data_IF_627985719010
#
_entry.id   IF_627985719010
#
_cell.length_a   1.000
_cell.length_b   1.000
_cell.length_c   1.000
_cell.angle_alpha   90.00
_cell.angle_beta   90.00
_cell.angle_gamma   90.00
#
_symmetry.space_group_name_H-M   'P 1'
#
loop_
_entity.id
_entity.type
_entity.pdbx_description
1 polymer ?
#
# COMPACT_ATOMS: atom_id res chain seq x y z
N UNK A 1 23.14 -53.39 -11.27
CA UNK A 1 24.15 -52.09 -10.76
C UNK A 1 23.30 -50.89 -11.87
N UNK A 2 22.48 -50.10 -11.31
CA UNK A 2 22.32 -49.39 -10.03
C UNK A 2 21.15 -49.10 -10.19
N UNK A 3 19.80 -48.98 -9.35
CA UNK A 3 18.95 -48.68 -9.42
C UNK A 3 18.37 -47.37 -8.89
N UNK A 4 17.13 -46.29 -9.86
CA UNK A 4 16.25 -45.50 -9.54
C UNK A 4 16.22 -45.43 -8.01
N UNK A 5 16.31 -44.64 -7.54
CA UNK A 5 16.06 -44.16 -6.47
C UNK A 5 15.08 -42.77 -6.35
N UNK A 6 13.98 -42.45 -6.63
CA UNK A 6 13.42 -40.88 -6.84
C UNK A 6 12.07 -41.53 -6.37
N UNK A 7 11.35 -42.25 -4.79
CA UNK A 7 9.89 -42.02 -4.62
C UNK A 7 10.42 -42.40 -3.07
N UNK A 8 10.51 -41.34 -1.79
CA UNK A 8 10.24 -41.71 -1.05
C UNK A 8 10.29 -40.34 0.36
N UNK A 9 9.26 -38.65 -0.32
CA UNK A 9 9.07 -38.04 0.61
C UNK A 9 7.47 -37.12 0.29
N UNK A 10 6.74 -38.11 1.06
CA UNK A 10 5.63 -37.98 1.67
C UNK A 10 4.93 -38.62 2.98
N UNK A 11 6.08 -37.98 3.93
CA UNK A 11 5.03 -38.86 5.00
C UNK A 11 3.54 -38.28 5.33
N UNK A 12 2.59 -38.96 5.28
CA UNK A 12 1.23 -38.80 5.77
C UNK A 12 1.27 -38.33 6.79
N UNK A 13 1.07 -37.30 7.39
CA UNK A 13 0.49 -36.94 9.01
C UNK A 13 -0.69 -37.15 9.32
N UNK A 14 -0.39 -38.01 10.36
CA UNK A 14 -2.39 -38.56 11.04
C UNK A 14 -3.55 -37.55 11.26
N UNK A 15 -4.84 -37.68 10.99
CA UNK A 15 -5.92 -36.67 11.32
C UNK A 15 -5.97 -37.45 12.80
N UNK A 16 -5.67 -36.01 13.56
CA UNK A 16 -6.26 -36.53 15.16
C UNK A 16 -7.34 -35.61 15.00
N UNK A 17 -8.60 -36.18 15.61
CA UNK A 17 -9.65 -35.34 16.12
C UNK A 17 -9.74 -34.93 16.99
N UNK A 18 -9.73 -33.23 17.37
CA UNK A 18 -10.11 -32.72 17.98
C UNK A 18 -11.61 -32.51 18.42
N UNK A 19 -11.91 -32.80 19.23
CA UNK A 19 -13.86 -32.25 19.51
C UNK A 19 -13.68 -30.75 19.64
N UNK A 20 -14.95 -30.35 18.89
CA UNK A 20 -15.70 -28.80 19.03
C UNK A 20 -15.82 -28.58 20.65
N UNK A 21 -15.23 -27.72 20.98
CA UNK A 21 -16.13 -27.00 21.81
C UNK A 21 -16.88 -25.77 21.82
N UNK A 22 -17.63 -25.06 21.31
CA UNK A 22 -18.27 -23.94 20.63
C UNK A 22 -18.59 -23.52 21.84
N UNK A 23 -17.67 -22.46 22.29
CA UNK A 23 -18.21 -21.43 22.60
C UNK A 23 -18.55 -20.40 21.67
N UNK A 24 -19.42 -19.99 21.87
CA UNK A 24 -20.39 -18.86 21.01
C UNK A 24 -19.99 -17.48 21.87
N UNK A 25 -18.69 -17.16 20.76
CA UNK A 25 -17.92 -15.85 21.27
C UNK A 25 -18.97 -14.62 20.54
N UNK A 26 -19.84 -14.39 21.00
CA UNK A 26 -20.71 -13.23 20.38
C UNK A 26 -19.90 -11.65 19.60
N UNK A 27 -19.65 -11.98 18.29
CA UNK A 27 -18.69 -10.93 18.09
C UNK A 27 -19.59 -9.61 17.93
N UNK A 28 -19.29 -8.92 18.69
CA UNK A 28 -20.14 -7.62 18.65
C UNK A 28 -19.45 -6.67 17.26
N UNK A 29 -20.25 -6.86 15.58
CA UNK A 29 -20.41 -6.28 15.17
C UNK A 29 -19.75 -4.46 15.23
N UNK A 30 -18.42 -4.75 15.24
CA UNK A 30 -18.04 -3.51 15.35
C UNK A 30 -18.88 -2.64 14.52
N UNK A 31 -19.66 -1.32 14.75
CA UNK A 31 -20.45 -0.86 13.99
C UNK A 31 -19.46 0.24 12.91
N UNK A 32 -19.16 -0.03 12.13
CA UNK A 32 -18.69 1.20 11.06
C UNK A 32 -18.85 2.37 11.18
N UNK A 33 -18.12 3.31 11.12
CA UNK A 33 -18.86 4.76 11.21
C UNK A 33 -19.63 5.23 9.94
N UNK A 34 -21.29 5.33 10.16
CA UNK A 34 -22.10 5.11 9.06
C UNK A 34 -21.97 6.17 8.66
N UNK A 35 -21.43 5.90 7.42
CA UNK A 35 -21.39 5.85 6.24
C UNK A 35 -22.77 6.32 5.27
N UNK A 36 -23.80 5.95 6.08
CA UNK A 36 -24.83 6.46 4.98
C UNK A 36 -25.53 8.37 5.33
N UNK A 37 -24.51 8.98 5.83
CA UNK A 37 -24.56 10.70 5.44
C UNK A 37 -23.95 10.83 3.93
N UNK A 38 -22.76 10.31 3.57
CA UNK A 38 -22.02 10.63 2.39
C UNK A 38 -23.46 9.69 1.25
N UNK A 39 -23.98 8.83 1.11
CA UNK A 39 -24.79 8.45 0.19
C UNK A 39 -25.92 8.60 0.42
N UNK A 40 -26.67 9.38 1.35
CA UNK A 40 -27.51 10.30 1.07
C UNK A 40 -27.39 12.06 0.65
N UNK A 41 -26.20 12.38 0.89
CA UNK A 41 -25.89 13.64 -0.37
C UNK A 41 -25.45 13.05 -1.18
N UNK A 42 -25.20 12.06 -1.75
CA UNK A 42 -24.54 11.74 -3.12
C UNK A 42 -26.24 11.80 -3.76
N UNK A 43 -27.02 10.74 -2.99
CA UNK A 43 -28.57 10.55 -3.80
C UNK A 43 -29.06 11.54 -3.73
N UNK A 44 -29.25 12.76 -3.13
CA UNK A 44 -29.73 13.70 -3.13
C UNK A 44 -29.13 14.91 -4.49
N UNK A 45 -28.07 14.85 -4.53
CA UNK A 45 -27.03 15.44 -5.70
C UNK A 45 -27.54 14.68 -6.94
N UNK A 46 -28.12 13.33 -6.84
CA UNK A 46 -27.95 12.62 -8.28
C UNK A 46 -29.52 13.03 -8.43
N UNK A 47 -30.69 13.06 -7.55
CA UNK A 47 -31.74 13.28 -7.79
C UNK A 47 -31.66 15.08 -8.09
N UNK A 48 -31.20 15.82 -7.54
CA UNK A 48 -31.24 17.36 -8.08
C UNK A 48 -31.10 17.51 -9.11
N UNK A 49 -29.55 16.65 -10.26
CA UNK A 49 -29.47 16.76 -11.34
C UNK A 49 -30.43 16.10 -12.20
N UNK A 50 -30.89 15.41 -12.08
CA UNK A 50 -32.30 14.38 -12.59
C UNK A 50 -33.21 15.09 -12.70
N UNK A 51 -33.92 15.92 -11.87
CA UNK A 51 -34.48 17.09 -12.08
C UNK A 51 -34.15 17.99 -12.54
N UNK A 52 -33.28 18.67 -12.29
CA UNK A 52 -32.64 19.91 -13.07
C UNK A 52 -32.78 19.73 -15.07
N UNK A 53 -32.39 18.56 -15.26
CA UNK A 53 -32.11 18.18 -16.69
C UNK A 53 -33.64 18.11 -17.33
N UNK A 54 -34.27 17.09 -16.31
CA UNK A 54 -35.42 16.84 -16.83
C UNK A 54 -36.14 17.84 -17.16
N UNK A 55 -36.38 19.20 -16.25
CA UNK A 55 -37.05 20.15 -16.19
C UNK A 55 -36.66 21.40 -17.19
N UNK A 56 -35.48 21.09 -17.71
CA UNK A 56 -34.57 21.62 -18.99
C UNK A 56 -35.30 20.98 -20.06
N UNK A 57 -35.22 19.88 -20.41
CA UNK A 57 -35.56 18.87 -21.48
C UNK A 57 -36.59 18.84 -21.86
N UNK A 58 -38.13 19.39 -20.74
CA UNK A 58 -39.11 19.09 -20.97
C UNK A 58 -39.55 20.80 -21.39
N UNK A 59 -39.17 21.69 -21.01
CA UNK A 59 -39.09 22.94 -21.00
C UNK A 59 -38.60 23.16 -22.56
N UNK A 60 -37.99 22.07 -23.49
CA UNK A 60 -37.35 22.21 -24.50
C UNK A 60 -38.02 21.27 -25.66
N UNK A 61 -39.37 20.86 -25.00
CA UNK A 61 -40.29 19.92 -26.24
C UNK A 61 -40.05 18.46 -26.29
N UNK A 62 -38.31 18.29 -25.91
CA UNK A 62 -38.30 17.30 -26.64
C UNK A 62 -39.22 15.73 -25.50
N UNK A 63 -39.34 14.96 -26.26
CA UNK A 63 -40.42 13.81 -26.46
C UNK A 63 -40.31 13.06 -25.60
N UNK A 64 -38.83 12.48 -25.09
CA UNK A 64 -38.39 11.42 -23.88
C UNK A 64 -37.48 12.38 -23.15
N UNK A 65 -37.72 13.66 -22.25
CA UNK A 65 -36.69 14.05 -21.57
C UNK A 65 -36.39 12.68 -20.20
N UNK A 66 -36.94 11.89 -19.92
CA UNK A 66 -36.34 10.82 -18.72
C UNK A 66 -35.42 10.11 -19.20
N UNK A 67 -34.89 9.90 -20.44
CA UNK A 67 -33.46 8.79 -21.18
C UNK A 67 -32.50 9.97 -21.11
N UNK A 68 -32.00 10.92 -21.00
CA UNK A 68 -31.01 11.91 -21.42
C UNK A 68 -30.69 12.15 -19.81
N UNK A 69 -32.03 12.33 -19.17
CA UNK A 69 -31.71 12.87 -17.53
C UNK A 69 -31.02 11.73 -16.60
N UNK A 70 -31.93 10.78 -16.79
CA UNK A 70 -31.87 9.46 -16.37
C UNK A 70 -30.53 8.84 -16.52
N UNK A 71 -29.71 9.20 -17.97
CA UNK A 71 -28.02 8.40 -18.10
C UNK A 71 -27.18 9.35 -17.45
N UNK A 72 -27.43 10.58 -17.14
CA UNK A 72 -26.62 11.97 -17.09
C UNK A 72 -26.56 11.81 -14.80
N UNK A 73 -27.63 10.81 -14.42
CA UNK A 73 -27.90 10.80 -13.12
C UNK A 73 -27.16 9.27 -12.36
N UNK A 74 -27.52 8.21 -13.50
CA UNK A 74 -26.99 7.34 -13.60
C UNK A 74 -25.17 7.01 -13.92
N UNK A 75 -24.60 8.51 -14.32
CA UNK A 75 -23.06 8.74 -14.21
C UNK A 75 -22.73 8.97 -13.20
N UNK A 76 -23.38 10.18 -12.72
CA UNK A 76 -22.95 11.02 -10.98
C UNK A 76 -22.79 9.66 -10.00
N UNK A 77 -23.90 8.64 -10.06
CA UNK A 77 -24.06 8.14 -9.15
C UNK A 77 -22.85 6.99 -9.41
N UNK A 78 -22.09 6.51 -10.58
CA UNK A 78 -21.14 5.22 -10.56
C UNK A 78 -20.08 6.36 -10.30
N UNK A 79 -20.13 7.11 -10.50
CA UNK A 79 -18.75 8.31 -10.41
C UNK A 79 -18.57 8.43 -8.73
N UNK A 80 -20.02 8.58 -7.96
CA UNK A 80 -19.83 8.86 -6.45
C UNK A 80 -19.42 7.45 -5.69
N UNK A 81 -20.18 6.09 -6.12
CA UNK A 81 -19.63 4.25 -5.87
C UNK A 81 -18.04 4.98 -6.34
N UNK A 82 -17.52 4.63 -7.47
CA UNK A 82 -16.30 4.30 -7.74
C UNK A 82 -15.33 5.73 -6.67
N UNK A 83 -15.32 6.76 -6.33
CA UNK A 83 -14.98 7.63 -5.67
C UNK A 83 -15.07 6.90 -4.46
N UNK A 84 -16.20 6.78 -3.38
CA UNK A 84 -16.63 5.80 -2.16
C UNK A 84 -15.01 4.46 -2.27
N UNK A 85 -15.25 3.66 -3.36
CA UNK A 85 -14.73 2.60 -3.03
C UNK A 85 -13.19 2.87 -3.43
N UNK A 86 -12.66 3.72 -3.87
CA UNK A 86 -11.38 4.30 -3.98
C UNK A 86 -10.78 4.75 -2.64
N UNK A 87 -11.96 5.73 -2.08
CA UNK A 87 -11.85 6.48 -1.02
C UNK A 87 -11.88 5.25 0.54
N UNK A 88 -12.73 4.45 0.03
CA UNK A 88 -12.67 3.35 1.53
C UNK A 88 -11.23 2.47 1.70
N UNK A 89 -10.83 2.07 0.06
CA UNK A 89 -9.80 1.51 0.30
C UNK A 89 -8.42 2.00 0.68
N UNK A 90 -8.27 3.39 0.37
CA UNK A 90 -7.46 4.30 0.56
C UNK A 90 -7.57 5.21 2.52
N UNK A 91 -8.88 4.65 2.69
CA UNK A 91 -8.93 4.87 3.93
C UNK A 91 -9.02 3.85 5.12
N UNK A 92 -9.22 2.71 4.18
CA UNK A 92 -9.05 1.29 5.15
C UNK A 92 -7.66 1.24 5.21
N UNK A 93 -6.15 1.01 4.41
CA UNK A 93 -5.27 0.99 4.55
C UNK A 93 -4.73 2.33 5.52
N UNK A 94 -5.29 3.23 5.46
CA UNK A 94 -4.51 4.43 5.97
C UNK A 94 -5.58 4.49 8.08
N UNK A 95 -6.71 3.51 7.74
CA UNK A 95 -7.50 3.36 9.06
C UNK A 95 -6.79 2.21 10.05
N UNK A 96 -6.07 1.01 8.94
CA UNK A 96 -5.41 -0.19 9.96
C UNK A 96 -4.02 0.26 10.26
N UNK A 97 -3.52 1.45 9.22
CA UNK A 97 -2.85 2.00 10.03
C UNK A 97 -2.47 2.82 11.33
N UNK A 98 -3.75 3.18 11.37
CA UNK A 98 -3.59 4.40 11.83
C UNK A 98 -4.81 4.51 12.74
N UNK A 99 -5.23 3.30 13.30
CA UNK A 99 -6.65 2.84 14.19
C UNK A 99 -6.26 1.43 14.41
N UNK A 100 -5.30 0.58 13.81
CA UNK A 100 -4.70 -0.47 14.56
C UNK A 100 -4.00 -0.41 15.87
N UNK A 101 -3.47 1.08 15.64
CA UNK A 101 -2.78 1.45 16.75
C UNK A 101 -3.80 1.95 18.01
N UNK A 102 -4.60 3.12 17.45
CA UNK A 102 -5.83 3.36 18.27
C UNK A 102 -7.23 2.66 18.86
N UNK A 103 -7.77 1.94 18.55
CA UNK A 103 -8.87 0.79 18.38
C UNK A 103 -8.28 -0.36 19.68
N UNK A 104 -7.20 -0.76 19.80
CA UNK A 104 -7.10 -1.64 20.90
C UNK A 104 -7.03 -1.17 22.47
N UNK A 105 -6.50 0.27 22.23
CA UNK A 105 -6.53 1.18 23.75
C UNK A 105 -7.78 1.78 24.25
N UNK A 106 -8.77 1.95 23.59
CA UNK A 106 -10.56 2.50 23.71
C UNK A 106 -11.26 1.82 24.37
N UNK A 107 -11.35 -0.22 23.31
CA UNK A 107 -12.48 -0.61 23.56
C UNK A 107 -12.08 -1.43 24.89
N UNK A 108 -11.22 -0.98 25.65
CA UNK A 108 -10.84 -2.31 27.00
C UNK A 108 -11.37 -0.52 28.09
N UNK A 109 -11.78 0.18 27.98
CA UNK A 109 -12.37 1.78 28.65
C UNK A 109 -13.53 1.67 28.70
N UNK A 110 -14.58 1.31 28.26
CA UNK A 110 -16.07 1.84 27.82
C UNK A 110 -16.98 1.29 28.85
N UNK A 111 -16.77 0.46 29.94
CA UNK A 111 -17.84 0.04 30.54
C UNK A 111 -17.75 0.40 32.25
N UNK A 112 -16.46 1.58 32.65
CA UNK A 112 -16.85 2.01 33.87
C UNK A 112 -17.35 3.63 33.62
N UNK A 113 -18.25 4.24 33.17
CA UNK A 113 -18.97 5.46 33.61
C UNK A 113 -19.30 4.92 35.10
N UNK A 114 -18.48 5.53 36.25
CA UNK A 114 -19.40 5.69 37.23
C UNK A 114 -18.48 5.58 38.65
N UNK A 115 -17.29 6.59 38.63
CA UNK A 115 -16.36 6.48 39.59
C UNK A 115 -15.15 7.68 39.23
N UNK A 116 -14.85 8.85 39.16
CA UNK A 116 -13.51 9.27 39.29
C UNK A 116 -12.79 8.78 40.98
N UNK A 117 -12.17 7.76 40.44
CA UNK A 117 -11.11 7.15 41.25
C UNK A 117 -9.74 7.66 40.59
N UNK A 118 -9.10 9.04 41.03
CA UNK A 118 -7.86 9.19 40.95
C UNK A 118 -7.24 7.86 41.35
N UNK A 119 -7.29 6.55 40.34
CA UNK A 119 -6.10 5.23 40.36
C UNK A 119 -5.21 5.93 39.70
N UNK A 120 -4.46 6.20 41.33
CA UNK A 120 -2.88 6.81 40.98
C UNK A 120 -2.74 5.36 39.85
N UNK A 121 -1.60 5.67 38.96
CA UNK A 121 -1.10 4.74 38.35
C UNK A 121 0.05 4.07 38.54
N UNK A 122 0.00 3.14 39.18
CA UNK A 122 1.01 2.68 40.49
C UNK A 122 2.33 2.26 39.46
N UNK A 123 3.54 2.22 39.67
CA UNK A 123 4.87 2.01 38.97
C UNK A 123 4.72 0.42 39.12
N UNK A 124 3.89 -0.25 39.44
CA UNK A 124 4.35 -1.39 39.30
C UNK A 124 2.97 -1.80 37.89
N UNK A 125 1.99 -1.07 37.60
CA UNK A 125 1.57 -1.37 36.26
C UNK A 125 3.00 -1.34 35.28
N UNK A 126 3.27 -0.24 34.76
CA UNK A 126 4.58 0.11 33.88
C UNK A 126 5.61 -0.93 34.30
N UNK A 127 6.17 -1.24 35.41
CA UNK A 127 6.77 -2.29 35.48
C UNK A 127 6.29 -3.42 34.90
N UNK A 128 5.05 -4.24 34.97
CA UNK A 128 4.43 -5.26 34.45
C UNK A 128 4.21 -4.81 33.35
N UNK A 129 4.23 -3.85 32.21
CA UNK A 129 3.82 -3.57 31.04
C UNK A 129 5.25 -4.08 29.97
N UNK A 130 6.32 -3.37 31.30
CA UNK A 130 7.65 -3.98 30.86
C UNK A 130 7.98 -5.06 30.48
N UNK A 131 7.79 -5.81 31.51
CA UNK A 131 8.24 -7.27 31.66
C UNK A 131 7.39 -7.98 30.12
N UNK A 132 5.66 -7.77 30.17
CA UNK A 132 5.17 -8.48 29.16
C UNK A 132 5.86 -8.00 27.61
N UNK A 133 6.23 -6.82 27.28
CA UNK A 133 6.81 -5.95 26.12
C UNK A 133 8.30 -7.02 25.75
N UNK A 134 9.09 -7.04 26.90
CA UNK A 134 10.47 -8.25 26.90
C UNK A 134 9.73 -9.30 27.08
N UNK A 135 8.71 -10.23 27.27
CA UNK A 135 8.40 -11.39 27.07
C UNK A 135 8.38 -11.38 25.62
N UNK A 136 7.31 -10.64 24.77
CA UNK A 136 7.18 -10.46 23.43
C UNK A 136 8.04 -10.49 22.87
N UNK A 137 8.58 -9.57 22.87
CA UNK A 137 9.95 -8.97 22.48
C UNK A 137 10.91 -10.23 21.71
N UNK A 138 11.18 -11.59 23.03
CA UNK A 138 11.80 -12.28 23.05
C UNK A 138 11.66 -13.32 21.90
N UNK A 139 9.66 -13.65 21.93
CA UNK A 139 8.95 -14.44 21.45
C UNK A 139 9.24 -14.22 19.46
N UNK A 140 9.41 -12.75 19.26
CA UNK A 140 9.35 -12.31 17.96
C UNK A 140 10.52 -11.98 17.29
N UNK A 141 11.58 -12.33 18.40
CA UNK A 141 13.24 -12.50 18.16
C UNK A 141 13.63 -13.49 17.47
N UNK A 142 12.20 -14.35 17.61
CA UNK A 142 12.79 -16.35 17.06
C UNK A 142 12.47 -15.98 15.26
N UNK A 143 13.52 -17.11 15.23
CA UNK A 143 14.21 -17.07 13.38
C UNK A 143 12.70 -17.36 12.36
N UNK A 144 11.75 -17.89 13.25
CA UNK A 144 10.68 -18.15 12.21
C UNK A 144 9.45 -17.76 12.57
N UNK A 145 9.62 -16.63 13.21
CA UNK A 145 8.55 -15.67 13.68
C UNK A 145 8.03 -15.04 11.89
N UNK A 146 6.42 -14.09 11.92
CA UNK A 146 6.45 -13.48 11.17
C UNK A 146 6.56 -11.84 10.92
N UNK A 147 7.10 -11.35 10.13
CA UNK A 147 7.14 -10.05 10.24
C UNK A 147 6.08 -9.43 11.28
N UNK A 148 5.11 -9.50 10.99
CA UNK A 148 3.50 -8.97 11.72
C UNK A 148 3.96 -8.89 12.95
N UNK A 149 4.34 -10.44 13.35
CA UNK A 149 5.08 -10.06 15.25
C UNK A 149 6.02 -8.85 15.70
N UNK A 150 6.49 -8.47 14.53
CA UNK A 150 7.64 -7.75 15.52
C UNK A 150 6.95 -6.43 15.47
N UNK A 151 5.60 -6.11 14.51
CA UNK A 151 5.09 -4.85 14.41
C UNK A 151 4.30 -4.86 15.74
N UNK A 152 3.85 -5.71 16.21
CA UNK A 152 3.17 -6.00 17.71
C UNK A 152 3.43 -5.60 18.12
N UNK A 153 4.97 -6.22 18.53
CA UNK A 153 5.87 -5.47 19.61
C UNK A 153 5.96 -4.17 19.26
N UNK A 154 6.05 -3.72 18.45
CA UNK A 154 6.58 -2.42 17.97
C UNK A 154 5.65 -1.33 18.60
N UNK A 155 4.38 -1.94 18.07
CA UNK A 155 3.03 -0.85 18.17
C UNK A 155 2.92 -1.30 20.10
N UNK A 156 3.41 -1.99 21.27
CA UNK A 156 3.32 -2.31 22.49
C UNK A 156 4.08 -1.20 22.77
N UNK A 157 5.15 -1.43 22.26
CA UNK A 157 6.34 -0.25 22.73
C UNK A 157 5.98 1.40 22.53
N UNK A 158 4.83 1.59 21.24
CA UNK A 158 4.56 2.80 21.09
C UNK A 158 3.67 2.95 22.20
N UNK A 159 2.89 2.29 22.16
CA UNK A 159 1.51 2.50 23.58
C UNK A 159 2.46 2.65 24.90
N UNK A 160 3.43 1.97 24.96
CA UNK A 160 4.26 2.01 26.59
C UNK A 160 4.75 3.51 26.35
N UNK A 161 5.74 3.68 25.70
CA UNK A 161 6.08 5.64 25.85
C UNK A 161 4.95 6.24 25.29
N UNK A 162 4.39 6.63 24.86
CA UNK A 162 2.95 7.62 25.31
C UNK A 162 2.52 7.41 26.78
N UNK A 163 2.36 6.08 27.35
CA UNK A 163 1.27 6.57 28.14
C UNK A 163 2.13 6.62 29.79
N UNK A 164 3.98 6.53 29.09
CA UNK A 164 4.55 6.76 30.19
C UNK A 164 4.94 8.28 29.98
N UNK A 165 4.66 8.89 29.02
CA UNK A 165 5.15 10.21 28.37
C UNK A 165 3.89 10.49 29.25
N UNK A 166 2.72 10.89 29.41
CA UNK A 166 1.70 11.45 29.91
C UNK A 166 1.41 11.35 31.41
N UNK A 167 2.42 9.92 31.79
CA UNK A 167 2.26 10.03 33.28
C UNK A 167 3.28 10.93 34.04
N UNK A 168 4.85 11.15 33.42
CA UNK A 168 5.41 12.25 33.64
C UNK A 168 4.84 13.79 33.44
N UNK A 169 4.66 13.73 32.41
CA UNK A 169 3.95 15.23 32.35
C UNK A 169 2.76 15.51 33.02
N UNK A 170 2.21 14.42 33.66
CA UNK A 170 0.90 14.74 34.68
C UNK A 170 1.79 14.91 36.27
N UNK A 171 2.63 15.16 36.46
CA UNK A 171 3.54 15.74 37.63
C UNK A 171 3.48 14.05 38.81
N UNK A 172 2.63 13.72 38.06
CA UNK A 172 1.93 12.04 39.53
C UNK A 172 3.40 11.54 40.38
N UNK A 173 4.32 12.08 39.25
CA UNK A 173 5.51 11.01 40.17
C UNK A 173 7.14 11.39 40.65
N UNK A 174 7.31 11.38 41.92
CA UNK A 174 7.89 11.40 42.82
C UNK A 174 9.61 11.54 42.26
N UNK A 175 10.54 12.25 42.68
CA UNK A 175 12.04 12.24 41.52
C UNK A 175 12.51 10.98 41.64
N UNK A 176 12.34 9.48 42.50
CA UNK A 176 13.26 8.67 42.29
C UNK A 176 12.27 7.56 41.40
N UNK A 177 11.36 7.74 41.54
CA UNK A 177 10.14 6.68 40.36
C UNK A 177 10.14 7.52 38.86
N UNK A 178 10.67 8.75 38.99
CA UNK A 178 10.78 9.34 37.62
C UNK A 178 12.00 8.50 36.81
N UNK A 179 13.03 8.54 37.73
CA UNK A 179 14.09 7.97 36.97
C UNK A 179 14.45 6.97 36.67
N UNK A 180 13.81 5.79 37.16
CA UNK A 180 13.72 4.20 36.95
C UNK A 180 12.37 4.55 35.47
N UNK A 181 11.59 5.62 35.65
CA UNK A 181 10.93 5.33 34.53
C UNK A 181 11.79 5.64 33.62
N UNK A 182 12.26 6.58 33.14
CA UNK A 182 13.39 6.94 32.11
C UNK A 182 13.98 6.52 31.19
N UNK A 183 14.56 5.77 32.57
CA UNK A 183 15.31 4.47 32.55
C UNK A 183 14.57 3.30 31.87
N UNK A 184 13.64 3.01 31.74
CA UNK A 184 12.91 2.30 31.23
C UNK A 184 12.26 2.79 29.83
N UNK A 185 11.63 3.91 29.24
CA UNK A 185 11.64 4.19 28.26
C UNK A 185 12.76 4.23 27.23
N UNK A 186 13.87 4.56 27.89
CA UNK A 186 15.21 4.30 26.59
C UNK A 186 15.06 3.14 26.40
N UNK A 187 15.21 1.90 27.19
CA UNK A 187 15.54 0.57 26.72
C UNK A 187 14.12 0.65 25.89
N UNK A 188 12.63 0.59 26.13
CA UNK A 188 11.92 0.81 24.96
C UNK A 188 12.25 1.19 23.89
N UNK A 189 12.77 2.13 24.08
CA UNK A 189 12.96 3.26 22.59
C UNK A 189 13.55 2.39 21.86
N UNK A 190 15.03 1.95 22.73
CA UNK A 190 15.74 0.96 21.87
C UNK A 190 15.29 -0.47 21.62
N UNK A 191 13.72 -1.25 21.69
CA UNK A 191 13.16 -2.63 21.31
C UNK A 191 12.30 -1.76 20.50
N UNK A 192 11.81 -0.39 19.98
CA UNK A 192 11.13 -0.02 19.49
C UNK A 192 11.34 0.10 18.07
N UNK A 193 12.84 0.70 18.09
CA UNK A 193 13.61 0.83 17.06
C UNK A 193 13.99 -0.47 16.12
N UNK A 194 14.46 -1.74 17.47
CA UNK A 194 14.48 -2.62 17.09
C UNK A 194 13.04 -3.75 15.64
N UNK A 195 12.29 -3.57 16.55
CA UNK A 195 11.20 -4.35 15.97
C UNK A 195 10.42 -3.37 14.97
N UNK A 196 10.42 -2.02 15.11
CA UNK A 196 9.97 -1.50 13.86
C UNK A 196 10.73 -1.39 12.40
N UNK A 197 11.91 -1.45 12.39
CA UNK A 197 12.67 -1.62 11.36
C UNK A 197 13.04 -3.27 10.69
N UNK A 198 12.94 -4.65 12.16
CA UNK A 198 12.57 -5.66 11.14
C UNK A 198 11.38 -5.94 10.88
N UNK A 199 10.30 -5.60 11.34
CA UNK A 199 9.14 -5.37 10.30
C UNK A 199 9.36 -4.90 9.10
N UNK A 200 9.76 -3.50 9.08
CA UNK A 200 9.78 -2.92 8.13
C UNK A 200 10.83 -3.65 7.10
N UNK A 201 12.18 -4.16 7.24
CA UNK A 201 12.48 -4.74 6.21
C UNK A 201 12.01 -6.33 5.87
N UNK A 202 11.44 -7.09 6.79
CA UNK A 202 10.75 -8.13 6.09
C UNK A 202 9.73 -8.05 5.32
N UNK A 203 8.51 -6.78 5.70
CA UNK A 203 7.02 -6.68 5.26
C UNK A 203 7.65 -6.17 4.22
N UNK A 204 8.54 -5.36 3.80
CA UNK A 204 9.03 -4.64 2.40
C UNK A 204 9.69 -6.06 1.56
N UNK A 205 10.44 -6.73 1.79
CA UNK A 205 10.55 -7.83 1.09
C UNK A 205 9.61 -8.53 0.69
N UNK A 206 8.83 -9.27 1.50
CA UNK A 206 7.34 -10.13 1.24
C UNK A 206 6.76 -9.55 -0.07
N UNK A 207 6.11 -8.15 0.22
CA UNK A 207 5.50 -7.41 -1.27
C UNK A 207 6.53 -6.92 -1.96
N UNK A 208 7.65 -6.95 -2.18
CA UNK A 208 8.53 -7.09 -2.92
C UNK A 208 8.54 -8.45 -3.95
N UNK A 209 8.54 -9.46 -3.49
CA UNK A 209 8.23 -10.96 -3.62
C UNK A 209 6.69 -11.11 -4.37
N UNK A 210 6.22 -10.89 -3.87
CA UNK A 210 5.01 -10.84 -4.32
C UNK A 210 4.39 -10.05 -5.48
N UNK A 211 4.89 -8.72 -5.37
CA UNK A 211 4.83 -7.88 -6.47
C UNK A 211 5.55 -8.64 -7.83
N UNK A 212 6.88 -9.16 -7.59
CA UNK A 212 7.22 -9.77 -8.94
C UNK A 212 6.80 -10.99 -9.28
N UNK A 213 5.57 -11.95 -8.14
CA UNK A 213 5.29 -12.81 -8.80
C UNK A 213 3.82 -12.43 -9.08
N UNK A 214 3.56 -11.41 -9.38
CA UNK A 214 2.31 -10.42 -10.14
C UNK A 214 1.93 -10.82 -11.83
N UNK A 215 0.73 -11.16 -12.85
CA UNK A 215 1.34 -11.10 -13.86
C UNK A 215 0.96 -9.67 -14.36
N UNK A 216 0.42 -9.18 -14.01
CA UNK A 216 0.03 -7.90 -14.58
C UNK A 216 0.26 -6.55 -14.28
N UNK A 217 0.90 -5.85 -15.32
CA UNK A 217 2.02 -4.28 -14.80
C UNK A 217 1.77 -3.73 -13.65
N UNK A 218 0.18 -3.27 -13.79
CA UNK A 218 -0.75 -2.19 -13.00
C UNK A 218 -0.09 -3.02 -11.57
N UNK A 219 -0.63 -4.27 -11.09
CA UNK A 219 -0.88 -5.04 -9.74
C UNK A 219 0.98 -5.37 -9.05
N UNK A 220 1.82 -5.43 -10.38
CA UNK A 220 3.21 -5.34 -9.83
C UNK A 220 3.73 -4.00 -8.97
N UNK A 221 3.36 -3.03 -9.87
CA UNK A 221 3.18 -1.72 -9.34
C UNK A 221 2.44 -1.14 -8.13
N UNK A 222 1.54 -1.83 -8.36
CA UNK A 222 0.37 -1.52 -6.79
C UNK A 222 1.36 -1.92 -5.35
N UNK A 223 1.85 -3.12 -5.46
CA UNK A 223 2.08 -3.93 -4.66
C UNK A 223 3.27 -3.44 -3.90
N UNK A 224 4.22 -2.71 -5.48
CA UNK A 224 5.67 -2.34 -5.22
C UNK A 224 5.65 -1.11 -4.30
N UNK A 225 5.06 -0.43 -4.47
CA UNK A 225 4.52 1.37 -4.07
C UNK A 225 3.63 0.89 -2.57
N UNK A 226 3.03 0.34 -2.11
CA UNK A 226 2.61 -0.57 -0.71
C UNK A 226 3.89 -1.12 0.00
N UNK A 227 5.07 -1.16 -0.66
CA UNK A 227 6.45 -1.70 -0.08
C UNK A 227 6.86 -0.33 0.44
N UNK A 228 7.19 0.85 -0.65
CA UNK A 228 7.52 1.96 -0.42
C UNK A 228 6.78 2.85 0.79
N UNK A 229 5.21 2.55 1.06
CA UNK A 229 4.39 3.26 2.00
C UNK A 229 5.14 2.43 3.27
N UNK A 230 5.20 1.43 3.35
CA UNK A 230 5.54 0.51 4.15
C UNK A 230 7.18 1.12 5.05
N UNK A 231 8.11 1.25 4.02
CA UNK A 231 9.56 2.18 4.11
C UNK A 231 9.68 3.74 4.75
N UNK A 232 8.70 4.10 3.39
CA UNK A 232 8.54 5.76 4.19
C UNK A 232 7.72 5.90 5.62
N UNK A 233 6.47 5.13 5.95
CA UNK A 233 5.73 5.42 7.90
C UNK A 233 7.27 4.80 8.21
N UNK A 234 8.01 4.21 8.47
CA UNK A 234 9.09 3.74 8.91
C UNK A 234 10.40 5.00 9.50
N UNK A 235 10.28 5.37 8.15
CA UNK A 235 11.76 6.48 7.74
C UNK A 235 11.05 7.97 8.48
N UNK A 236 10.01 8.15 8.52
CA UNK A 236 9.23 9.16 9.25
C UNK A 236 9.71 9.05 10.60
N UNK A 237 9.67 8.26 11.78
CA UNK A 237 10.18 8.21 13.02
C UNK A 237 11.44 7.84 12.91
N UNK A 238 12.24 6.95 12.51
CA UNK A 238 13.49 6.85 12.10
C UNK A 238 14.36 6.97 10.74
N UNK A 239 14.65 8.84 10.32
CA UNK A 239 15.17 9.03 9.44
C UNK A 239 16.67 8.63 8.87
N UNK A 240 17.14 8.17 9.52
CA UNK A 240 18.82 8.34 9.99
C UNK A 240 19.33 6.75 9.01
N UNK A 241 18.31 5.63 8.79
CA UNK A 241 18.45 4.26 8.36
C UNK A 241 18.83 4.04 7.12
N UNK A 242 20.07 4.18 7.01
CA UNK A 242 20.73 3.76 5.59
C UNK A 242 20.02 2.52 4.78
N UNK A 243 20.13 1.16 5.74
CA UNK A 243 19.34 0.23 4.93
C UNK A 243 17.87 0.20 4.65
N UNK A 244 16.88 1.12 4.91
CA UNK A 244 16.26 1.67 5.05
C UNK A 244 15.91 2.67 3.56
N UNK A 245 16.59 3.45 3.39
CA UNK A 245 17.13 4.03 2.36
C UNK A 245 17.47 3.32 0.67
N UNK A 246 18.22 2.50 1.34
CA UNK A 246 18.74 1.79 0.16
C UNK A 246 17.71 0.48 -0.58
N UNK A 247 17.17 0.38 0.65
CA UNK A 247 15.77 -0.91 0.25
C UNK A 247 14.49 0.32 -0.83
N UNK A 248 14.66 1.23 -0.04
CA UNK A 248 13.38 2.13 -1.16
C UNK A 248 13.88 2.20 -2.38
N UNK A 249 15.64 3.05 -2.63
CA UNK A 249 15.77 3.15 -4.39
C UNK A 249 16.04 1.66 -4.50
N UNK A 250 16.20 0.21 -4.32
CA UNK A 250 16.11 -0.75 -4.67
C UNK A 250 14.31 -1.00 -5.14
N UNK A 251 13.56 -0.24 -4.38
CA UNK A 251 12.23 -0.79 -5.02
C UNK A 251 11.45 0.32 -6.03
N UNK A 252 11.88 1.22 -5.75
CA UNK A 252 12.00 2.04 -6.98
C UNK A 252 12.43 2.33 -8.35
N UNK A 253 13.77 1.38 -7.81
CA UNK A 253 14.58 0.85 -9.19
C UNK A 253 13.36 0.06 -9.62
N UNK A 254 13.24 -1.12 -9.20
CA UNK A 254 12.14 -2.16 -9.51
C UNK A 254 11.08 -1.40 -10.27
N UNK A 255 10.52 -0.36 -9.45
CA UNK A 255 9.06 -0.32 -10.45
C UNK A 255 9.41 0.78 -11.47
N UNK A 256 10.48 1.32 -11.60
CA UNK A 256 11.00 1.92 -12.68
C UNK A 256 11.18 0.72 -13.84
N UNK A 257 12.14 -0.12 -13.39
CA UNK A 257 12.20 -1.01 -14.81
C UNK A 257 10.78 -2.06 -15.43
N UNK A 258 10.40 -2.29 -14.03
CA UNK A 258 8.69 -2.67 -14.65
C UNK A 258 7.95 -1.73 -15.61
N UNK A 259 8.09 -0.53 -15.44
CA UNK A 259 7.62 0.58 -16.12
C UNK A 259 7.93 0.40 -17.70
N UNK A 260 9.62 0.97 -17.77
CA UNK A 260 10.03 0.91 -18.65
C UNK A 260 9.72 -0.53 -19.68
N UNK A 261 9.94 -1.21 -19.38
CA UNK A 261 9.48 -3.13 -20.12
C UNK A 261 8.57 -3.00 -20.51
N UNK A 262 7.20 -2.08 -19.88
CA UNK A 262 6.11 -2.29 -20.65
C UNK A 262 5.88 -1.24 -21.51
N UNK A 263 6.60 -0.38 -21.11
CA UNK A 263 6.58 0.54 -22.40
C UNK A 263 7.19 0.34 -23.85
N UNK A 264 8.59 -0.17 -23.17
CA UNK A 264 9.38 -1.15 -24.27
C UNK A 264 8.64 -2.44 -25.50
N UNK A 265 7.63 -2.85 -24.54
CA UNK A 265 7.13 -3.92 -25.43
C UNK A 265 5.95 -3.16 -25.53
N UNK A 266 5.28 -2.47 -25.75
CA UNK A 266 4.20 -2.00 -26.31
C UNK A 266 4.93 -1.20 -27.80
N UNK A 267 5.97 -0.67 -27.51
CA UNK A 267 6.24 0.35 -28.72
C UNK A 267 6.94 -0.77 -29.47
N UNK A 268 7.64 -1.98 -29.45
CA UNK A 268 7.95 -3.05 -29.67
C UNK A 268 6.54 -3.72 -30.76
N UNK A 269 5.82 -3.56 -30.06
CA UNK A 269 4.38 -4.45 -30.64
C UNK A 269 4.04 -3.57 -31.97
N UNK A 270 3.97 -2.32 -31.82
CA UNK A 270 3.41 -1.09 -32.59
C UNK A 270 3.92 -1.25 -33.37
N UNK A 271 5.85 -1.12 -33.56
CA UNK A 271 6.36 -1.20 -34.40
C UNK A 271 6.67 -2.76 -35.43
N UNK A 272 6.10 -3.53 -34.60
CA UNK A 272 5.82 -4.99 -35.68
C UNK A 272 4.77 -4.76 -36.35
N UNK A 273 3.80 -3.96 -35.62
CA UNK A 273 2.50 -4.03 -36.95
C UNK A 273 2.94 -2.52 -37.98
N UNK A 274 4.10 -2.07 -38.05
CA UNK A 274 4.31 -1.24 -39.29
C UNK A 274 3.68 0.56 -38.64
N UNK A 275 3.46 0.46 -37.16
CA UNK A 275 3.17 1.92 -36.91
C UNK A 275 4.21 2.48 -36.20
N UNK A 276 4.90 3.08 -37.19
CA UNK A 276 6.28 3.28 -36.54
C UNK A 276 6.09 4.30 -35.83
N UNK A 277 5.54 5.57 -36.14
CA UNK A 277 5.33 6.74 -35.54
C UNK A 277 4.56 6.57 -33.95
N UNK A 278 3.91 5.68 -33.87
CA UNK A 278 3.07 5.37 -32.51
C UNK A 278 4.42 4.38 -31.31
N UNK A 279 5.31 3.66 -32.60
CA UNK A 279 6.49 3.20 -31.63
C UNK A 279 7.77 4.36 -31.14
N UNK A 280 7.36 5.31 -32.03
CA UNK A 280 9.13 5.86 -31.29
C UNK A 280 8.08 6.93 -30.57
N UNK A 281 6.72 7.28 -30.38
CA UNK A 281 6.08 8.04 -29.01
C UNK A 281 6.23 7.12 -27.51
N UNK A 282 5.67 5.48 -27.65
CA UNK A 282 5.89 5.00 -26.98
C UNK A 282 7.55 4.30 -26.16
N UNK A 283 8.37 4.55 -26.79
CA UNK A 283 9.67 4.75 -26.87
C UNK A 283 9.95 5.78 -25.69
N UNK A 284 9.45 7.17 -26.25
CA UNK A 284 10.29 8.57 -25.33
C UNK A 284 9.05 8.13 -23.85
N UNK A 285 8.03 7.51 -23.82
CA UNK A 285 7.36 7.18 -22.62
C UNK A 285 8.05 6.44 -21.93
N UNK A 286 8.53 5.58 -22.41
CA UNK A 286 9.66 4.90 -22.12
C UNK A 286 11.32 5.50 -21.42
N UNK A 287 11.38 6.20 -21.86
CA UNK A 287 12.71 6.97 -21.71
C UNK A 287 12.84 7.75 -20.68
N UNK A 288 11.26 8.66 -20.74
CA UNK A 288 10.79 9.42 -19.52
C UNK A 288 10.69 8.88 -17.81
N UNK A 289 10.60 7.32 -18.02
CA UNK A 289 10.37 6.64 -16.84
C UNK A 289 11.85 6.12 -16.53
N UNK A 290 12.87 6.07 -17.50
CA UNK A 290 14.13 5.33 -17.35
C UNK A 290 14.82 6.68 -16.72
N UNK A 291 14.65 8.43 -17.07
CA UNK A 291 15.04 8.99 -16.76
C UNK A 291 14.84 9.87 -15.23
N UNK A 292 13.69 8.97 -14.32
CA UNK A 292 13.40 9.39 -13.26
C UNK A 292 14.28 9.13 -12.29
N UNK A 293 14.65 9.87 -10.87
CA UNK A 293 15.31 9.24 -9.81
C UNK A 293 15.24 8.22 -9.20
N UNK A 294 15.93 7.46 -8.93
CA UNK A 294 16.18 6.06 -8.49
C UNK A 294 16.83 5.04 -9.18
N UNK A 295 16.69 4.83 -10.73
CA UNK A 295 17.43 4.19 -11.41
C UNK A 295 18.86 4.54 -11.79
N UNK A 296 19.91 3.59 -11.58
CA UNK A 296 21.06 3.83 -11.60
C UNK A 296 21.49 4.26 -12.56
N UNK A 297 22.97 5.26 -12.68
CA UNK A 297 23.27 5.93 -13.65
C UNK A 297 23.51 4.82 -14.97
N UNK A 298 24.56 3.42 -14.66
CA UNK A 298 24.32 3.00 -15.35
C UNK A 298 23.67 2.15 -16.42
N UNK A 299 22.33 1.89 -15.65
CA UNK A 299 21.32 1.08 -15.94
C UNK A 299 20.56 2.05 -17.37
N UNK A 300 20.39 3.77 -16.41
CA UNK A 300 20.04 4.42 -17.32
C UNK A 300 20.65 5.00 -18.45
N UNK A 301 21.89 5.44 -18.57
CA UNK A 301 22.81 5.28 -19.59
C UNK A 301 22.84 4.21 -20.94
N UNK A 302 22.95 3.19 -20.41
CA UNK A 302 22.60 1.82 -21.45
C UNK A 302 21.51 2.13 -21.53
N UNK A 303 20.40 1.78 -20.89
CA UNK A 303 18.75 1.66 -21.46
C UNK A 303 18.56 2.88 -22.66
N UNK A 304 19.09 4.18 -22.01
CA UNK A 304 18.79 5.49 -23.09
C UNK A 304 19.03 5.05 -24.42
N UNK A 305 20.75 4.63 -24.66
CA UNK A 305 21.37 4.56 -25.39
C UNK A 305 20.61 3.02 -26.78
N UNK A 306 20.24 2.19 -25.93
CA UNK A 306 19.47 1.20 -26.40
C UNK A 306 18.08 2.09 -27.37
N UNK A 307 17.07 2.71 -26.31
CA UNK A 307 16.35 3.04 -27.28
C UNK A 307 15.99 3.84 -27.85
N UNK A 308 17.04 4.70 -28.18
CA UNK A 308 17.37 5.94 -29.12
C UNK A 308 17.89 5.38 -30.16
N UNK A 309 19.15 4.06 -29.91
CA UNK A 309 19.05 3.31 -31.34
C UNK A 309 18.06 3.33 -31.92
N UNK A 310 16.47 2.31 -31.54
CA UNK A 310 15.84 1.68 -31.80
C UNK A 310 14.89 3.02 -32.30
N UNK A 311 14.59 3.80 -31.71
CA UNK A 311 13.33 5.18 -32.65
C UNK A 311 14.46 6.17 -33.75
N UNK A 312 15.98 6.13 -33.65
CA UNK A 312 16.20 6.04 -35.06
C UNK A 312 16.60 5.49 -36.07
N UNK A 313 15.73 3.87 -35.80
CA UNK A 313 16.40 2.81 -36.47
C UNK A 313 15.11 3.17 -37.26
N UNK A 314 13.78 3.51 -36.08
CA UNK A 314 12.34 3.59 -36.97
C UNK A 314 12.05 5.22 -37.79
N UNK A 315 12.63 6.15 -37.14
CA UNK A 315 12.79 7.42 -38.11
C UNK A 315 13.40 7.08 -39.90
N UNK A 316 14.07 6.27 -39.74
CA UNK A 316 15.08 6.21 -41.22
C UNK A 316 13.90 5.39 -42.09
N UNK A 317 13.02 3.73 -41.07
CA UNK A 317 12.22 3.64 -42.04
C UNK A 317 10.81 4.59 -42.84
N UNK A 318 10.94 5.72 -41.84
CA UNK A 318 9.30 6.19 -42.18
C UNK A 318 9.72 7.28 -43.43
N UNK A 319 11.54 7.78 -42.96
CA UNK A 319 11.75 8.74 -44.38
C UNK A 319 11.73 7.51 -45.59
N UNK A 320 12.37 6.39 -45.40
CA UNK A 320 12.45 5.49 -46.54
C UNK A 320 10.81 5.21 -47.28
N UNK A 321 9.97 4.77 -46.19
CA UNK A 321 8.70 4.44 -46.88
C UNK A 321 7.76 5.88 -47.64
N UNK A 322 8.51 7.07 -47.28
CA UNK A 322 7.50 8.22 -47.60
C UNK A 322 8.42 8.53 -49.10
N UNK A 323 9.66 8.16 -49.39
CA UNK A 323 10.30 8.62 -50.70
C UNK A 323 9.82 7.46 -51.05
N UNK A 324 9.80 6.06 -51.07
CA UNK A 324 8.99 5.20 -51.37
C UNK A 324 7.28 5.15 -52.60
N UNK A 325 6.61 6.06 -51.64
CA UNK A 325 5.22 6.54 -51.65
C UNK A 325 5.58 7.92 -52.70
N UNK A 326 6.27 8.74 -53.06
CA UNK A 326 6.49 10.29 -53.49
C UNK A 326 6.50 9.43 -55.36
N UNK A 327 7.64 8.27 -55.15
CA UNK A 327 8.14 7.68 -56.92
C UNK A 327 7.49 7.07 -56.98
N UNK A 328 6.54 6.13 -56.12
CA UNK A 328 5.13 5.72 -57.02
C UNK A 328 4.16 6.76 -57.32
N UNK A 329 3.88 7.70 -57.19
CA UNK A 329 2.72 8.82 -57.12
C UNK A 329 3.16 9.48 -58.29
N UNK A 330 4.37 9.91 -58.73
CA UNK A 330 4.97 10.12 -59.80
C UNK A 330 4.94 9.35 -61.30
N UNK A 331 5.37 8.20 -60.79
CA UNK A 331 4.96 7.03 -62.39
C UNK A 331 3.72 6.64 -62.88
N UNK A 332 2.71 7.38 -61.85
CA UNK A 332 1.01 7.23 -62.55
C UNK A 332 0.60 8.28 -63.11
N UNK A 333 1.15 9.55 -63.41
CA UNK A 333 1.01 10.78 -64.29
C UNK A 333 1.72 10.39 -65.17
#
# INVERSE_FOLDING_TARGET
>A
MGNNSADQFFSRSQRAHSRAGEVSNGQSRNRMPSSMGYLLIALFLALAVFFLLWWMLVSGGDEAPWLPAGLAASVVLLVALSAREVIMRRAWTKYLLENGIQDRSKSRSSSERGRTQKRGFSASLYASALRAIQKQSSAADSSNSPPESHFEVAQLCHDYLASTEDAMRSGSLGGEKGIAMRAGQDRVRELHKHHLLTWARGHSLTLTREAQQKARTSDKIETANKALECIDSTLRVYPDESELHESKAAILEFVASVKVAHWVELAERSAFKGHNRRAIDRYRDALFYLNQQGVKDEVRIAGTERIEREIEKLRSRIQSDSLKRQENSGRSQ
#
